data_IF_350260497840
#
_entry.id   IF_350260497840
#
_cell.length_a   1.000
_cell.length_b   1.000
_cell.length_c   1.000
_cell.angle_alpha   90.00
_cell.angle_beta   90.00
_cell.angle_gamma   90.00
#
_symmetry.space_group_name_H-M   'P 1'
#
loop_
_entity.id
_entity.type
_entity.pdbx_description
1 polymer ?
#
# COMPACT_ATOMS: atom_id res chain seq x y z
N UNK A 1 24.75 2.73 24.50
CA UNK A 1 24.30 2.44 23.29
C UNK A 1 23.90 1.25 23.40
N UNK A 2 22.56 0.67 23.29
CA UNK A 2 21.70 -0.26 23.16
C UNK A 2 20.71 -0.29 22.91
N UNK A 3 20.28 -0.54 21.56
CA UNK A 3 19.34 -0.42 20.98
C UNK A 3 19.53 -1.91 20.64
N UNK A 4 19.23 -3.34 20.74
CA UNK A 4 20.14 -4.30 20.56
C UNK A 4 19.64 -4.92 19.45
N UNK A 5 17.85 -4.69 18.81
CA UNK A 5 17.61 -5.31 18.03
C UNK A 5 16.14 -4.63 17.19
N UNK A 6 16.06 -4.34 15.73
CA UNK A 6 14.75 -4.43 15.71
C UNK A 6 13.79 -5.20 15.94
N UNK A 7 13.77 -6.53 16.27
CA UNK A 7 13.52 -7.42 17.05
C UNK A 7 12.62 -6.64 18.44
N UNK A 8 13.59 -6.23 19.11
CA UNK A 8 13.07 -5.61 20.77
C UNK A 8 11.70 -4.17 20.28
N UNK A 9 12.32 -3.70 18.75
CA UNK A 9 10.71 -2.64 18.50
C UNK A 9 9.44 -3.52 18.23
N UNK A 10 9.59 -4.61 17.50
CA UNK A 10 8.83 -5.66 17.03
C UNK A 10 8.06 -6.45 18.10
N UNK A 11 8.95 -7.01 19.11
CA UNK A 11 8.45 -7.52 20.77
C UNK A 11 8.14 -6.39 21.29
N UNK A 12 8.24 -5.37 21.33
CA UNK A 12 7.42 -4.50 22.53
C UNK A 12 6.01 -4.73 22.49
N UNK A 13 5.70 -5.61 23.15
CA UNK A 13 4.30 -6.19 24.35
C UNK A 13 2.85 -6.05 23.18
N UNK A 14 2.63 -5.64 22.52
CA UNK A 14 1.66 -4.92 22.22
C UNK A 14 1.85 -3.71 21.05
N UNK A 15 2.72 -2.21 21.24
CA UNK A 15 2.59 -1.36 20.21
C UNK A 15 3.05 -2.08 18.97
N UNK A 16 3.95 -2.85 18.40
CA UNK A 16 4.48 -2.85 17.25
C UNK A 16 3.52 -3.22 15.86
N UNK A 17 2.24 -3.98 16.76
CA UNK A 17 0.99 -4.27 16.18
C UNK A 17 0.07 -3.08 15.59
N UNK A 18 0.09 -1.74 16.59
CA UNK A 18 -0.30 -0.41 15.84
C UNK A 18 0.35 -0.20 14.77
N UNK A 19 1.38 -0.06 15.11
CA UNK A 19 2.61 1.33 14.23
C UNK A 19 2.58 0.34 12.87
N UNK A 20 2.75 -1.20 12.71
CA UNK A 20 2.49 -1.85 11.85
C UNK A 20 1.66 -1.74 11.17
N UNK A 21 0.20 -2.02 11.55
CA UNK A 21 -0.71 -2.06 11.34
C UNK A 21 -1.38 -0.83 10.76
N UNK A 22 -1.03 0.45 11.22
CA UNK A 22 -1.16 2.09 10.74
C UNK A 22 -0.52 1.84 9.29
N UNK A 23 0.84 1.62 9.13
CA UNK A 23 1.51 1.76 8.26
C UNK A 23 0.98 0.38 7.02
N UNK A 24 1.04 -0.92 7.05
CA UNK A 24 -0.34 -1.51 6.81
C UNK A 24 -1.43 -1.12 5.89
N UNK A 25 -2.20 -0.65 6.66
CA UNK A 25 -3.00 0.38 6.25
C UNK A 25 -2.72 1.17 4.85
N UNK A 26 -1.84 1.84 5.62
CA UNK A 26 -1.41 3.27 4.53
C UNK A 26 -0.99 2.57 3.26
N UNK A 27 -0.04 1.88 3.29
CA UNK A 27 0.23 0.83 2.25
C UNK A 27 -0.94 -0.12 1.39
N UNK A 28 -1.83 -0.11 2.27
CA UNK A 28 -2.93 -0.98 1.35
C UNK A 28 -3.79 -0.06 0.85
N UNK A 29 -3.79 1.01 1.45
CA UNK A 29 -4.26 2.09 0.56
C UNK A 29 -4.12 2.40 -0.28
N UNK A 30 -2.66 3.23 -0.20
CA UNK A 30 -2.18 2.86 -1.48
C UNK A 30 -1.86 2.21 -2.85
N UNK A 31 -1.60 0.86 -2.26
CA UNK A 31 -1.80 0.11 -3.42
C UNK A 31 -3.09 0.00 -3.82
N UNK A 32 -4.30 0.29 -3.78
CA UNK A 32 -5.75 0.34 -3.54
C UNK A 32 -6.23 1.38 -5.03
N UNK A 33 -5.31 2.17 -4.66
CA UNK A 33 -5.02 3.88 -5.13
C UNK A 33 -4.62 3.76 -6.41
N UNK A 34 -3.44 2.94 -6.38
CA UNK A 34 -2.44 2.96 -7.54
C UNK A 34 -3.02 1.55 -8.25
N UNK A 35 -4.01 0.81 -8.11
CA UNK A 35 -4.97 -0.41 -8.89
C UNK A 35 -6.00 0.00 -9.75
N UNK A 36 -6.69 0.95 -8.58
CA UNK A 36 -7.68 1.54 -9.18
C UNK A 36 -7.12 2.40 -10.53
N UNK A 37 -6.13 3.23 -10.27
CA UNK A 37 -5.36 4.51 -11.06
C UNK A 37 -5.28 3.58 -12.52
N UNK A 38 -4.26 2.25 -11.70
CA UNK A 38 -4.24 1.16 -13.23
C UNK A 38 -5.59 1.08 -14.27
N UNK A 39 -6.65 0.40 -13.31
CA UNK A 39 -7.66 -0.12 -13.95
C UNK A 39 -8.68 1.34 -14.63
N UNK A 40 -8.26 2.33 -14.07
CA UNK A 40 -8.88 3.61 -15.10
C UNK A 40 -8.04 3.89 -16.46
N UNK A 41 -6.36 3.59 -16.30
CA UNK A 41 -5.63 3.62 -17.45
C UNK A 41 -6.29 3.29 -18.66
N UNK A 42 -6.08 1.58 -18.20
CA UNK A 42 -6.62 0.59 -18.98
C UNK A 42 -8.24 0.85 -19.44
N UNK A 43 -9.06 1.35 -18.81
CA UNK A 43 -10.19 1.82 -19.30
C UNK A 43 -10.18 3.12 -20.71
N UNK A 44 -8.87 3.98 -19.91
CA UNK A 44 -9.46 4.97 -21.04
C UNK A 44 -8.25 4.49 -22.12
N UNK A 45 -7.51 3.62 -22.05
CA UNK A 45 -7.37 3.49 -23.58
C UNK A 45 -8.18 2.59 -24.41
N UNK A 46 -8.82 1.47 -23.62
CA UNK A 46 -9.90 1.11 -24.60
C UNK A 46 -10.88 1.68 -24.91
N UNK A 47 -11.40 2.90 -24.74
CA UNK A 47 -12.11 3.77 -24.54
C UNK A 47 -11.72 4.25 -26.48
N UNK A 48 -10.62 4.84 -26.01
CA UNK A 48 -10.12 5.88 -27.38
C UNK A 48 -9.66 4.99 -28.48
N UNK A 49 -9.34 3.51 -28.11
CA UNK A 49 -9.28 2.43 -29.20
C UNK A 49 -10.68 2.31 -30.08
N UNK A 50 -11.97 2.58 -28.99
CA UNK A 50 -13.04 1.98 -29.76
C UNK A 50 -13.46 3.14 -30.55
N UNK A 51 -13.05 4.75 -30.25
CA UNK A 51 -13.20 5.49 -30.79
C UNK A 51 -12.58 5.93 -32.26
N UNK A 52 -11.73 5.38 -32.45
CA UNK A 52 -10.28 5.39 -33.69
C UNK A 52 -10.70 3.96 -34.64
N UNK A 53 -11.86 3.23 -34.34
CA UNK A 53 -12.47 1.97 -35.64
C UNK A 53 -14.20 3.02 -36.24
#
# INVERSE_FOLDING_TARGET
MQWHSVKDFLAMGGYAFYVWGSFGITFCCMAIELLMLQSRRQRIMQAVKQEAI
#
